data_IF_760863448596
#
_entry.id   IF_760863448596
#
_cell.length_a   1.000
_cell.length_b   1.000
_cell.length_c   1.000
_cell.angle_alpha   90.00
_cell.angle_beta   90.00
_cell.angle_gamma   90.00
#
_symmetry.space_group_name_H-M   'P 1'
#
loop_
_entity.id
_entity.type
_entity.pdbx_description
1 polymer ?
#
# COMPACT_ATOMS: atom_id res chain seq x y z
N UNK A 1 -19.48 -17.46 -53.59
CA UNK A 1 -18.64 -17.94 -52.37
C UNK A 1 -17.89 -16.53 -51.94
N UNK A 2 -17.56 -15.58 -52.46
CA UNK A 2 -16.59 -15.11 -51.16
C UNK A 2 -17.08 -13.77 -50.46
N UNK A 3 -18.53 -13.95 -50.06
CA UNK A 3 -19.09 -12.59 -49.16
C UNK A 3 -18.85 -13.18 -47.41
N UNK A 4 -19.32 -14.75 -47.73
CA UNK A 4 -18.84 -15.67 -46.32
C UNK A 4 -17.85 -15.52 -45.79
N UNK A 5 -16.85 -15.61 -46.46
CA UNK A 5 -15.31 -15.71 -45.46
C UNK A 5 -15.53 -14.43 -44.67
N UNK A 6 -15.51 -13.22 -45.16
CA UNK A 6 -14.89 -11.64 -44.83
C UNK A 6 -15.76 -11.05 -43.49
N UNK A 7 -17.21 -11.74 -43.16
CA UNK A 7 -18.18 -11.40 -42.20
C UNK A 7 -17.47 -12.55 -40.61
N UNK A 8 -16.80 -13.72 -41.12
CA UNK A 8 -16.58 -14.37 -39.90
C UNK A 8 -15.22 -14.14 -39.29
N UNK A 9 -14.62 -13.41 -40.29
CA UNK A 9 -13.44 -13.03 -39.97
C UNK A 9 -13.68 -11.53 -38.70
N UNK A 10 -14.39 -11.12 -39.27
CA UNK A 10 -14.83 -9.39 -38.11
C UNK A 10 -15.29 -9.75 -37.29
N UNK A 11 -16.01 -10.94 -36.86
CA UNK A 11 -16.77 -11.35 -35.73
C UNK A 11 -15.26 -11.84 -34.77
N UNK A 12 -14.48 -12.88 -35.19
CA UNK A 12 -13.34 -13.41 -34.32
C UNK A 12 -12.43 -12.00 -33.49
N UNK A 13 -12.18 -11.09 -34.74
CA UNK A 13 -11.08 -10.02 -34.21
C UNK A 13 -12.61 -9.19 -32.99
N UNK A 14 -13.24 -8.68 -33.15
CA UNK A 14 -14.40 -8.03 -32.41
C UNK A 14 -14.29 -8.90 -31.09
N UNK A 15 -14.41 -10.07 -30.75
CA UNK A 15 -14.19 -11.27 -29.54
C UNK A 15 -13.31 -10.77 -29.02
N UNK A 16 -11.92 -10.82 -29.90
CA UNK A 16 -10.43 -10.88 -29.52
C UNK A 16 -10.91 -9.55 -28.29
N UNK A 17 -10.79 -8.32 -28.90
CA UNK A 17 -11.15 -6.82 -28.89
C UNK A 17 -11.67 -6.66 -27.20
N UNK A 18 -13.02 -7.60 -27.00
CA UNK A 18 -13.67 -7.51 -25.89
C UNK A 18 -13.14 -8.33 -24.89
N UNK A 19 -12.17 -9.64 -24.47
CA UNK A 19 -11.48 -9.55 -23.51
C UNK A 19 -10.08 -8.95 -23.39
N UNK A 20 -9.63 -7.80 -23.87
CA UNK A 20 -8.39 -7.14 -23.66
C UNK A 20 -8.81 -6.22 -22.78
N UNK A 21 -10.43 -5.87 -21.91
CA UNK A 21 -10.40 -4.39 -21.16
C UNK A 21 -10.89 -5.13 -19.61
N UNK A 22 -10.13 -6.29 -19.51
CA UNK A 22 -10.43 -6.54 -18.31
C UNK A 22 -8.89 -6.08 -17.40
N UNK A 23 -8.78 -4.78 -17.74
CA UNK A 23 -7.91 -3.81 -16.55
C UNK A 23 -8.90 -4.21 -15.51
N UNK A 24 -7.46 -4.17 -14.26
CA UNK A 24 -7.82 -4.69 -12.68
C UNK A 24 -8.38 -3.16 -12.57
N UNK A 25 -9.52 -2.80 -12.56
CA UNK A 25 -10.37 -1.70 -11.25
C UNK A 25 -9.49 -1.59 -10.49
N UNK A 26 -8.88 -0.58 -10.34
CA UNK A 26 -8.41 -0.43 -9.40
C UNK A 26 -9.18 0.74 -8.07
N UNK A 27 -9.07 0.57 -6.90
CA UNK A 27 -9.79 1.24 -5.79
C UNK A 27 -9.21 2.29 -4.65
N UNK A 28 -9.17 3.28 -5.73
CA UNK A 28 -8.35 4.67 -4.67
C UNK A 28 -9.40 4.67 -3.26
N UNK A 29 -8.01 4.07 -2.26
CA UNK A 29 -8.13 4.31 -0.58
C UNK A 29 -8.05 6.03 -0.69
N UNK A 30 -8.16 7.10 -0.11
CA UNK A 30 -8.10 8.18 0.45
C UNK A 30 -8.25 8.40 1.58
N UNK A 31 -8.92 7.86 2.45
CA UNK A 31 -9.45 7.99 3.63
C UNK A 31 -8.46 7.38 4.86
N UNK A 32 -7.99 7.91 5.57
CA UNK A 32 -6.94 7.22 6.44
C UNK A 32 -7.67 7.73 7.87
N UNK A 33 -6.93 6.58 8.97
CA UNK A 33 -7.40 6.98 10.46
C UNK A 33 -5.89 6.58 11.22
N UNK A 34 -5.08 7.23 12.44
CA UNK A 34 -4.47 6.93 13.46
C UNK A 34 -5.25 6.02 14.73
N UNK A 35 -5.15 4.87 14.76
CA UNK A 35 -5.24 4.18 15.67
C UNK A 35 -4.70 4.47 17.19
N UNK A 36 -3.75 4.23 16.77
CA UNK A 36 -2.25 3.86 18.11
C UNK A 36 -2.53 5.33 18.87
N UNK A 37 -1.97 5.27 19.78
CA UNK A 37 -1.51 6.40 20.99
C UNK A 37 0.03 6.61 20.46
N UNK A 38 -0.30 7.31 19.33
CA UNK A 38 0.59 8.07 18.84
C UNK A 38 0.90 9.46 17.86
N UNK A 39 1.58 10.41 17.92
CA UNK A 39 1.93 11.73 16.78
C UNK A 39 2.36 11.23 15.69
N UNK A 40 2.10 11.47 14.29
CA UNK A 40 2.27 11.21 12.96
C UNK A 40 2.78 12.67 12.64
N UNK A 41 3.45 12.80 12.52
CA UNK A 41 4.07 14.31 11.17
C UNK A 41 4.44 14.22 10.03
N UNK A 42 3.94 14.42 9.22
CA UNK A 42 4.30 14.33 7.78
C UNK A 42 5.39 15.47 7.69
N UNK A 43 6.69 15.67 7.44
CA UNK A 43 7.67 16.25 7.59
C UNK A 43 7.86 17.52 6.53
N UNK A 44 7.60 16.93 5.42
CA UNK A 44 7.21 17.78 4.07
C UNK A 44 6.25 18.96 4.04
N UNK A 45 5.62 18.51 4.18
CA UNK A 45 4.12 18.80 4.91
C UNK A 45 3.69 19.92 5.96
N UNK A 46 4.43 19.96 7.11
CA UNK A 46 4.43 20.02 8.52
C UNK A 46 2.98 19.91 8.93
N UNK A 47 2.08 18.92 8.65
CA UNK A 47 1.02 18.33 9.16
C UNK A 47 0.94 17.53 10.20
N UNK A 48 0.68 17.56 11.04
CA UNK A 48 0.50 16.57 12.05
C UNK A 48 -0.85 15.60 13.02
N UNK A 49 -0.69 14.71 12.83
CA UNK A 49 -1.82 13.53 13.34
C UNK A 49 -1.66 13.11 14.62
N UNK A 50 -2.83 13.01 15.44
CA UNK A 50 -2.53 12.14 16.78
C UNK A 50 -3.82 10.97 16.88
N UNK A 51 -3.95 10.36 18.26
CA UNK A 51 -4.73 9.55 18.03
C UNK A 51 -5.76 9.64 17.30
N UNK A 52 -6.89 9.12 16.99
CA UNK A 52 -8.16 8.77 16.53
C UNK A 52 -8.31 10.02 15.39
N UNK A 53 -7.58 11.32 14.98
CA UNK A 53 -7.49 11.90 13.70
C UNK A 53 -7.69 10.95 12.67
N UNK A 54 -8.67 11.69 11.64
CA UNK A 54 -8.64 11.19 10.54
C UNK A 54 -8.20 12.13 9.37
N UNK A 55 -7.87 11.92 8.36
CA UNK A 55 -7.31 12.45 7.50
C UNK A 55 -7.85 11.56 5.66
N UNK A 56 -7.68 12.67 5.09
CA UNK A 56 -7.26 12.18 3.40
C UNK A 56 -6.10 12.74 2.63
N UNK A 57 -5.56 11.92 1.85
CA UNK A 57 -4.37 11.69 1.49
C UNK A 57 -4.52 13.32 0.50
N UNK A 58 -5.85 13.29 -0.18
CA UNK A 58 -5.60 14.42 -1.49
C UNK A 58 -5.67 15.57 -0.32
N UNK A 59 -5.87 16.10 0.56
CA UNK A 59 -6.65 17.28 1.44
C UNK A 59 -4.60 17.58 1.78
N UNK A 60 -4.19 16.77 1.92
CA UNK A 60 -2.45 16.93 1.79
C UNK A 60 -1.74 16.95 1.00
N UNK A 61 -2.23 16.76 -0.50
CA UNK A 61 -1.56 16.51 -1.57
C UNK A 61 -0.53 15.49 -1.81
N UNK A 62 -0.97 14.05 -0.79
CA UNK A 62 -0.20 13.05 -0.85
C UNK A 62 -1.08 12.00 -1.74
N UNK A 63 -0.47 11.14 -2.66
CA UNK A 63 -0.87 10.07 -3.32
C UNK A 63 -0.47 8.44 -2.83
N UNK A 64 -1.53 8.10 -3.58
CA UNK A 64 -1.35 6.82 -3.05
C UNK A 64 -0.52 5.71 -4.22
N UNK A 65 0.12 4.93 -4.31
CA UNK A 65 0.82 3.82 -5.49
C UNK A 65 -0.17 3.50 -5.77
N UNK A 66 -0.35 3.43 -7.44
CA UNK A 66 -1.80 2.93 -8.13
C UNK A 66 -1.40 1.67 -8.43
N UNK A 67 0.33 0.94 -8.49
CA UNK A 67 0.74 0.23 -8.86
C UNK A 67 1.18 -1.14 -7.62
N UNK A 68 0.80 -2.29 -7.43
CA UNK A 68 1.16 -3.33 -6.86
C UNK A 68 1.13 -4.48 -7.80
N UNK A 69 1.32 -4.17 -8.96
CA UNK A 69 1.29 -5.16 -10.05
C UNK A 69 2.24 -6.64 -9.60
N UNK A 70 1.26 -7.51 -10.00
CA UNK A 70 2.22 -8.99 -9.72
C UNK A 70 3.34 -8.71 -9.81
N UNK A 71 4.21 -9.78 -9.12
CA UNK A 71 5.81 -9.27 -8.68
C UNK A 71 5.97 -10.35 -7.90
N UNK A 72 7.58 -10.36 -7.84
CA UNK A 72 8.11 -10.74 -6.72
C UNK A 72 8.52 -10.17 -5.77
N UNK A 73 8.13 -8.72 -5.53
CA UNK A 73 7.54 -7.38 -4.52
C UNK A 73 6.65 -7.82 -3.77
N UNK A 74 5.16 -8.36 -4.11
CA UNK A 74 4.48 -9.22 -2.91
C UNK A 74 5.01 -10.08 -2.38
N UNK A 75 5.90 -10.52 -2.75
CA UNK A 75 6.46 -12.15 -1.95
C UNK A 75 7.61 -11.39 -0.70
N UNK A 76 7.60 -10.19 -0.61
CA UNK A 76 9.35 -9.75 -0.01
C UNK A 76 8.70 -8.65 0.68
N UNK A 77 7.67 -7.60 0.68
CA UNK A 77 7.09 -6.48 1.34
C UNK A 77 7.58 -6.69 2.43
N UNK A 78 7.32 -7.85 3.03
CA UNK A 78 7.28 -8.28 4.50
C UNK A 78 9.03 -8.01 5.17
N UNK A 79 9.84 -8.27 4.15
CA UNK A 79 11.05 -8.48 4.61
C UNK A 79 11.90 -6.78 4.32
N UNK A 80 12.17 -6.56 6.18
CA UNK A 80 12.93 -4.88 5.88
C UNK A 80 13.64 -4.42 5.44
N UNK A 81 14.93 -5.28 5.05
CA UNK A 81 15.99 -4.98 3.93
C UNK A 81 15.52 -5.25 2.50
N UNK A 82 14.51 -5.48 2.06
CA UNK A 82 14.32 -5.34 0.38
C UNK A 82 13.38 -4.06 0.55
N UNK A 83 12.23 -4.20 1.44
CA UNK A 83 11.56 -3.09 1.19
C UNK A 83 12.45 -1.24 1.17
N UNK A 84 13.32 -1.41 2.44
CA UNK A 84 14.18 -0.42 2.58
C UNK A 84 14.71 -0.20 1.73
N UNK A 85 15.57 -0.49 0.99
CA UNK A 85 15.84 -0.95 -0.32
C UNK A 85 15.21 -0.61 -1.44
N UNK A 86 13.74 -0.34 -0.99
CA UNK A 86 13.15 -0.10 -2.49
C UNK A 86 12.50 1.39 -2.05
N UNK A 87 12.67 1.43 -0.89
CA UNK A 87 12.32 2.99 -0.57
C UNK A 87 13.07 3.96 -1.09
N UNK A 88 14.62 3.65 -0.36
CA UNK A 88 15.74 4.00 -1.29
C UNK A 88 16.19 4.46 -2.16
N UNK A 89 15.50 3.82 -3.22
CA UNK A 89 15.36 3.72 -4.59
C UNK A 89 14.79 4.07 -5.13
N UNK A 90 13.60 5.20 -4.72
CA UNK A 90 12.46 5.55 -4.99
C UNK A 90 11.70 4.63 -5.86
N UNK A 91 11.41 3.58 -5.28
CA UNK A 91 10.76 2.65 -6.14
C UNK A 91 8.94 2.58 -6.02
N UNK A 92 8.70 3.09 -5.32
CA UNK A 92 7.15 4.02 -4.17
C UNK A 92 7.47 5.39 -4.03
N UNK A 93 6.21 6.11 -4.37
CA UNK A 93 5.87 6.98 -3.46
C UNK A 93 5.74 6.81 -2.09
N UNK A 94 6.54 7.82 -1.84
CA UNK A 94 6.48 7.49 -0.20
C UNK A 94 7.10 9.13 0.63
N UNK A 95 6.35 9.04 1.64
CA UNK A 95 6.73 10.21 2.54
C UNK A 95 7.44 10.35 3.71
N UNK A 96 8.74 11.33 4.25
CA UNK A 96 9.01 11.55 5.34
C UNK A 96 7.95 11.64 6.56
N UNK A 97 7.93 10.57 7.53
CA UNK A 97 7.63 11.05 8.69
C UNK A 97 8.17 11.12 10.48
N UNK A 98 7.60 11.64 10.98
CA UNK A 98 8.53 11.87 12.32
C UNK A 98 7.13 11.36 13.44
N UNK A 99 7.54 10.02 14.33
CA UNK A 99 6.55 9.27 15.17
C UNK A 99 6.87 9.23 15.98
N UNK A 100 5.85 10.12 17.24
CA UNK A 100 5.81 10.26 18.93
C UNK A 100 4.89 9.59 19.69
N UNK A 101 5.15 8.80 20.00
CA UNK A 101 5.04 8.29 21.25
C UNK A 101 4.74 8.45 22.37
N UNK A 102 4.38 9.07 23.72
CA UNK A 102 4.05 9.31 24.74
C UNK A 102 5.14 8.58 25.84
N UNK A 103 5.32 7.02 25.36
CA UNK A 103 5.76 6.14 26.37
C UNK A 103 7.59 5.95 26.22
N UNK A 104 7.78 7.04 25.19
CA UNK A 104 9.19 6.94 24.55
C UNK A 104 9.65 8.50 24.57
N UNK A 105 10.72 8.74 25.33
CA UNK A 105 10.96 10.55 25.40
C UNK A 105 11.84 10.95 24.11
N UNK A 106 12.29 10.04 22.89
CA UNK A 106 12.55 10.62 21.62
C UNK A 106 11.83 10.28 20.22
N UNK A 107 11.69 11.19 19.07
CA UNK A 107 10.89 10.93 18.48
C UNK A 107 11.99 10.08 17.61
N UNK A 108 10.76 8.94 16.81
CA UNK A 108 11.16 8.10 15.66
C UNK A 108 10.89 8.76 14.36
N UNK A 109 11.87 8.34 13.25
CA UNK A 109 12.11 8.64 12.12
C UNK A 109 11.64 7.75 10.95
N UNK A 110 10.94 7.70 10.19
CA UNK A 110 10.42 6.81 9.04
C UNK A 110 10.17 7.59 7.66
N UNK A 111 9.72 6.43 6.91
CA UNK A 111 8.83 6.82 5.67
C UNK A 111 7.51 5.62 5.44
N UNK A 112 6.67 6.57 4.98
CA UNK A 112 5.53 5.96 4.79
C UNK A 112 4.88 5.96 3.28
N UNK A 113 4.49 4.80 2.83
CA UNK A 113 3.69 4.45 1.76
C UNK A 113 2.74 4.24 1.52
N UNK A 114 1.83 5.03 0.92
CA UNK A 114 0.23 4.49 0.82
C UNK A 114 0.07 3.73 -0.55
N UNK A 115 -0.97 2.47 -0.29
CA UNK A 115 -1.24 2.05 -1.78
C UNK A 115 -2.76 2.01 -1.64
N UNK A 116 -3.39 1.91 -3.37
CA UNK A 116 -4.47 1.65 -3.55
C UNK A 116 -4.83 -0.24 -3.93
N UNK A 117 -6.06 -0.59 -3.58
CA UNK A 117 -6.57 -1.97 -3.56
C UNK A 117 -7.00 -2.40 -4.88
N UNK A 118 -7.25 -3.47 -5.58
CA UNK A 118 -8.17 -3.77 -6.45
C UNK A 118 -9.79 -3.82 -6.15
N UNK A 119 -10.67 -3.83 -7.10
CA UNK A 119 -11.80 -3.78 -6.91
C UNK A 119 -11.97 -5.07 -6.42
N UNK A 120 -11.60 -6.38 -6.66
CA UNK A 120 -11.63 -7.75 -6.13
C UNK A 120 -11.49 -7.68 -4.69
N UNK A 121 -10.86 -6.61 -3.76
CA UNK A 121 -11.08 -6.25 -2.52
C UNK A 121 -12.25 -5.12 -2.00
N UNK A 122 -12.43 -4.66 -2.88
CA UNK A 122 -13.89 -3.08 -2.82
C UNK A 122 -14.37 -3.53 -1.73
N UNK A 123 -14.92 -4.62 -1.24
CA UNK A 123 -15.82 -4.90 -0.07
C UNK A 123 -14.78 -5.32 1.10
N UNK A 124 -13.52 -5.12 1.20
CA UNK A 124 -13.26 -5.28 2.48
C UNK A 124 -12.68 -4.36 2.90
N UNK A 125 -12.97 -4.23 4.15
CA UNK A 125 -12.65 -2.72 5.17
C UNK A 125 -11.54 -1.74 4.79
N UNK A 126 -10.33 -2.69 5.04
CA UNK A 126 -8.86 -1.74 4.08
C UNK A 126 -9.05 -1.36 2.92
N UNK A 127 -10.34 -1.56 2.23
CA UNK A 127 -10.65 -1.10 0.75
C UNK A 127 -11.19 0.24 1.14
N UNK A 128 -11.70 0.75 2.52
CA UNK A 128 -12.59 1.81 2.23
C UNK A 128 -11.90 2.99 3.04
N UNK A 129 -11.15 2.48 3.98
CA UNK A 129 -10.24 3.56 4.85
C UNK A 129 -8.91 2.73 5.50
N UNK A 130 -7.72 3.52 5.35
CA UNK A 130 -6.83 2.62 6.38
C UNK A 130 -6.64 2.94 7.60
N UNK A 131 -6.46 2.11 8.79
CA UNK A 131 -6.10 2.19 10.09
C UNK A 131 -4.72 2.03 10.36
N UNK A 132 -4.10 2.93 11.12
CA UNK A 132 -2.53 3.15 11.00
C UNK A 132 -2.22 3.29 12.55
N UNK A 133 -2.33 1.79 13.00
CA UNK A 133 -1.73 1.43 14.70
C UNK A 133 -0.19 1.02 14.58
N UNK A 134 0.31 1.42 15.32
CA UNK A 134 1.87 1.28 15.74
C UNK A 134 1.88 0.37 17.28
N UNK A 135 2.18 -0.44 17.26
CA UNK A 135 2.34 -1.54 18.73
C UNK A 135 3.87 -1.31 19.12
N UNK A 136 4.11 -1.28 20.23
CA UNK A 136 5.22 -0.68 21.41
C UNK A 136 6.22 -1.60 21.00
N UNK A 137 6.21 -3.06 20.70
CA UNK A 137 6.99 -3.66 19.44
C UNK A 137 7.93 -3.07 18.86
N UNK A 138 6.97 -2.15 17.96
CA UNK A 138 8.18 -1.69 16.90
C UNK A 138 9.21 -0.63 16.88
N UNK A 139 8.58 0.34 18.35
CA UNK A 139 10.10 1.18 19.10
C UNK A 139 10.94 0.50 19.71
N UNK A 140 10.69 -0.76 20.22
CA UNK A 140 11.36 -1.37 20.88
C UNK A 140 12.43 -1.95 19.80
N UNK A 141 12.07 -2.51 18.49
CA UNK A 141 12.76 -2.92 17.62
C UNK A 141 13.57 -2.22 16.68
N UNK A 142 12.58 -1.02 16.47
CA UNK A 142 13.35 0.31 15.94
C UNK A 142 14.88 0.75 16.73
N UNK A 143 15.06 0.48 17.74
CA UNK A 143 16.45 1.09 18.10
C UNK A 143 17.36 0.09 17.85
N UNK A 144 18.67 1.98 18.18
CA UNK A 144 20.06 1.87 17.72
C UNK A 144 20.60 1.85 16.46
N UNK A 145 19.83 2.60 15.57
CA UNK A 145 19.87 2.44 14.33
C UNK A 145 19.59 1.11 13.70
N UNK A 146 18.38 0.05 14.14
CA UNK A 146 17.76 -0.77 13.43
C UNK A 146 16.30 -0.13 12.76
N UNK A 147 15.91 -0.76 11.66
CA UNK A 147 14.52 -0.54 11.01
C UNK A 147 13.50 -1.26 11.49
N UNK A 148 12.19 -0.99 12.02
CA UNK A 148 11.27 -1.60 12.12
C UNK A 148 10.60 -1.36 10.53
N UNK A 149 9.81 -2.50 10.19
CA UNK A 149 8.78 -2.85 9.06
C UNK A 149 7.66 -3.02 9.78
N UNK A 150 6.61 -2.12 9.51
CA UNK A 150 5.25 -1.86 9.73
C UNK A 150 4.14 -1.96 8.79
N UNK A 151 2.91 -2.57 8.67
CA UNK A 151 2.16 -2.55 7.14
C UNK A 151 0.92 -3.01 7.41
N UNK A 152 0.03 -3.03 6.85
CA UNK A 152 -1.93 -3.55 6.83
C UNK A 152 -1.25 -4.01 5.16
N UNK A 153 -2.18 -5.06 4.91
CA UNK A 153 -2.40 -5.48 3.79
C UNK A 153 -4.00 -5.91 3.63
N UNK A 154 -4.25 -5.85 2.54
CA UNK A 154 -5.60 -6.70 2.18
C UNK A 154 -5.10 -7.89 1.80
N UNK A 155 -5.72 -9.26 2.05
CA UNK A 155 -5.85 -10.52 1.17
C UNK A 155 -6.44 -10.75 -0.27
N UNK A 156 -6.16 -11.48 -0.95
CA UNK A 156 -6.69 -11.55 -2.48
C UNK A 156 -6.24 -13.05 -2.89
N UNK A 157 -7.90 -13.80 -2.40
CA UNK A 157 -7.83 -15.25 -3.17
C UNK A 157 -8.06 -15.33 -4.68
N UNK A 158 -6.57 -15.77 -4.94
CA UNK A 158 -6.98 -16.11 -6.32
C UNK A 158 -6.96 -17.94 -6.85
N UNK A 159 -8.39 -17.83 -7.09
CA UNK A 159 -9.26 -19.14 -7.51
C UNK A 159 -8.53 -19.56 -8.41
N UNK A 160 -7.85 -20.59 -9.14
CA UNK A 160 -7.36 -21.60 -10.02
C UNK A 160 -7.12 -22.94 -9.91
N UNK A 161 -7.19 -23.44 -11.06
CA UNK A 161 -7.53 -24.96 -11.11
C UNK A 161 -5.86 -25.84 -10.32
N UNK A 162 -5.44 -25.16 -10.01
CA UNK A 162 -4.03 -25.78 -9.24
C UNK A 162 -3.78 -25.50 -7.55
N UNK A 163 -4.92 -24.88 -7.16
CA UNK A 163 -4.83 -24.54 -5.56
C UNK A 163 -5.42 -22.92 -5.52
N UNK A 164 -5.81 -22.75 -4.21
CA UNK A 164 -6.29 -21.45 -3.49
C UNK A 164 -4.84 -20.62 -3.36
N UNK A 165 -4.08 -19.63 -4.05
CA UNK A 165 -2.96 -18.66 -3.40
C UNK A 165 -3.71 -17.64 -2.97
N UNK A 166 -3.59 -17.26 -1.89
CA UNK A 166 -3.72 -16.12 -0.98
C UNK A 166 -2.59 -14.72 -1.06
N UNK A 167 -2.88 -13.95 -2.27
CA UNK A 167 -1.68 -12.89 -2.15
C UNK A 167 -2.17 -11.79 -1.25
N UNK A 168 -1.57 -11.13 -0.75
CA UNK A 168 -1.08 -10.07 0.20
C UNK A 168 -0.49 -8.88 -0.50
N UNK A 169 -1.68 -7.79 -0.05
CA UNK A 169 -1.47 -6.55 -1.00
C UNK A 169 -1.28 -5.73 0.07
N UNK A 170 -0.03 -4.86 0.24
CA UNK A 170 0.03 -3.78 0.97
C UNK A 170 -0.69 -2.79 0.68
N UNK A 171 -1.59 -2.32 2.01
CA UNK A 171 -2.50 -0.85 1.94
C UNK A 171 -1.84 0.17 2.42
N UNK A 172 -0.71 0.17 3.67
CA UNK A 172 0.27 1.01 3.96
C UNK A 172 1.07 0.02 4.40
N UNK A 173 2.64 0.84 4.26
CA UNK A 173 3.97 0.68 4.68
C UNK A 173 4.52 1.54 5.66
N UNK A 174 5.16 1.47 6.77
CA UNK A 174 5.77 2.39 7.52
C UNK A 174 7.09 1.48 7.90
N UNK A 175 8.39 2.07 7.56
CA UNK A 175 9.56 1.75 8.17
C UNK A 175 9.80 3.33 9.15
N UNK A 176 10.36 2.73 10.03
CA UNK A 176 10.78 3.20 11.50
C UNK A 176 12.28 2.69 12.02
N UNK A 177 13.08 4.34 12.42
CA UNK A 177 14.56 4.03 13.24
C UNK A 177 14.66 5.14 14.28
N UNK A 178 15.05 4.26 15.20
CA UNK A 178 15.36 6.18 16.21
C UNK A 178 16.29 7.10 15.76
N UNK A 179 16.92 6.82 14.30
CA UNK A 179 17.94 7.71 13.41
C UNK A 179 17.02 7.80 12.21
N UNK A 180 17.56 9.11 11.92
CA UNK A 180 17.14 9.56 10.46
C UNK A 180 17.39 8.57 9.66
N UNK A 181 16.95 8.49 8.84
CA UNK A 181 16.73 7.47 6.97
C UNK A 181 17.98 8.23 6.10
#
# INVERSE_FOLDING_TARGET
MKTTFITTFKLLFFFLFLFSCAGMIKVPINKNKIASDVKILFTEKNVEFKQNDAFNLSDLGLEANSEIGGGNWLKHFTDVNYTLKAFKKKQFINYDITIKSPKYSKPYYGKIAFFNTTEKNSVSAVARYREIAIADEYFANATRGRTAIMYEYAEQNFGGFAGSMVLKMPTWIILMSDEPF
#
